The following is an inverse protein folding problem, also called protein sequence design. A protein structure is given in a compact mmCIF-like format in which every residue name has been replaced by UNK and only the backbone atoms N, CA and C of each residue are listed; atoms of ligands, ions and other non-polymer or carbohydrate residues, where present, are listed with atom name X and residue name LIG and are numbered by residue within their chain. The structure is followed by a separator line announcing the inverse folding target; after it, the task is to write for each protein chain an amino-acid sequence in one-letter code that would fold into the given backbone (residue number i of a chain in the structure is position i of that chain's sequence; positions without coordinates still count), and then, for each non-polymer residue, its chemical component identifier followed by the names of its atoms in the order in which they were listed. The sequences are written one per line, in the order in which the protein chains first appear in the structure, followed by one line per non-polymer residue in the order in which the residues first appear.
data_IF_297625257350
#
_entry.id   IF_297625257350
#
_cell.length_a   1.000
_cell.length_b   1.000
_cell.length_c   1.000
_cell.angle_alpha   90.00
_cell.angle_beta   90.00
_cell.angle_gamma   90.00
#
_symmetry.space_group_name_H-M   'P 1'
#
loop_
_entity.id
_entity.type
_entity.pdbx_description
1 polymer ?
#
# COMPACT_ATOMS: atom_id res chain seq x y z
N UNK A 1 -14.70 19.05 -1.39
CA UNK A 1 -14.23 17.15 -1.26
C UNK A 1 -12.33 16.68 -1.05
N UNK A 2 -11.82 16.61 0.20
CA UNK A 2 -10.70 17.26 0.25
C UNK A 2 -9.07 16.75 -0.25
N UNK A 3 -10.03 15.10 -0.85
CA UNK A 3 -8.55 14.22 -1.01
C UNK A 3 -9.43 13.03 -2.23
N UNK A 4 -8.91 12.73 -3.53
CA UNK A 4 -9.67 11.91 -4.37
C UNK A 4 -8.72 11.42 -5.60
N UNK A 5 -8.46 10.84 -5.96
CA UNK A 5 -7.68 10.42 -7.12
C UNK A 5 -8.88 10.63 -8.49
N UNK A 6 -7.92 11.09 -9.81
CA UNK A 6 -8.70 10.93 -10.90
C UNK A 6 -8.24 9.51 -11.90
N UNK A 7 -9.69 9.81 -12.77
CA UNK A 7 -9.35 8.03 -13.67
C UNK A 7 -8.41 8.40 -13.82
N UNK A 8 -7.53 8.85 -14.39
CA UNK A 8 -5.87 8.95 -15.02
C UNK A 8 -5.18 8.59 -13.54
N UNK A 9 -5.18 9.09 -12.66
CA UNK A 9 -4.46 8.13 -11.52
C UNK A 9 -4.60 6.41 -11.41
N UNK A 10 -5.67 6.08 -11.68
CA UNK A 10 -6.45 5.29 -11.24
C UNK A 10 -5.82 4.06 -12.15
N UNK A 11 -5.77 4.51 -13.53
CA UNK A 11 -4.95 3.78 -14.62
C UNK A 11 -3.72 3.70 -14.77
N UNK A 12 -2.81 4.81 -13.86
CA UNK A 12 -1.32 4.80 -13.85
C UNK A 12 -1.26 3.91 -12.68
N UNK A 13 -1.94 3.98 -11.25
CA UNK A 13 -1.31 2.55 -10.54
C UNK A 13 -2.10 1.47 -11.01
N UNK A 14 -2.73 1.28 -12.07
CA UNK A 14 -3.19 -0.13 -11.57
C UNK A 14 -1.91 -0.38 -12.93
N UNK A 15 -1.57 -0.03 -13.86
CA UNK A 15 -0.23 0.26 -14.38
C UNK A 15 0.74 -0.32 -13.83
N UNK A 16 1.66 0.33 -12.82
CA UNK A 16 2.36 0.27 -11.57
C UNK A 16 2.11 -1.31 -11.11
N UNK A 17 0.70 -1.43 -10.46
CA UNK A 17 0.58 -2.49 -9.97
C UNK A 17 0.80 -4.22 -10.95
N UNK A 18 0.23 -4.04 -12.07
CA UNK A 18 0.72 -4.87 -13.25
C UNK A 18 2.14 -5.11 -13.58
N UNK A 19 2.61 -3.90 -13.34
CA UNK A 19 4.66 -3.94 -13.10
C UNK A 19 4.99 -4.53 -12.44
N UNK A 20 4.58 -4.41 -10.88
CA UNK A 20 4.76 -5.37 -10.09
C UNK A 20 4.59 -6.38 -9.66
N UNK A 21 3.58 -6.75 -10.05
CA UNK A 21 3.19 -8.23 -10.49
C UNK A 21 3.59 -9.28 -10.89
N UNK A 22 4.44 -8.52 -11.97
CA UNK A 22 4.92 -9.42 -12.96
C UNK A 22 6.70 -9.04 -12.80
N UNK A 23 7.18 -8.11 -12.08
CA UNK A 23 8.52 -7.85 -11.21
C UNK A 23 8.73 -9.05 -10.07
N UNK A 24 7.79 -9.46 -9.66
CA UNK A 24 7.69 -10.32 -8.41
C UNK A 24 7.32 -11.43 -8.52
N UNK A 25 6.80 -11.86 -9.78
CA UNK A 25 5.70 -13.37 -9.82
C UNK A 25 5.20 -13.51 -8.95
N UNK A 26 4.05 -12.64 -8.63
CA UNK A 26 3.63 -12.70 -8.03
C UNK A 26 2.28 -13.81 -8.24
N UNK A 27 2.08 -15.01 -6.96
CA UNK A 27 0.87 -15.76 -7.57
C UNK A 27 -0.30 -15.48 -6.95
N UNK A 28 -0.63 -14.51 -5.99
CA UNK A 28 -1.97 -13.79 -5.88
C UNK A 28 -1.89 -12.71 -7.19
N UNK A 29 -2.79 -12.47 -7.40
CA UNK A 29 -3.03 -11.11 -8.52
C UNK A 29 -3.51 -9.74 -7.36
N UNK A 30 -2.84 -9.16 -6.97
CA UNK A 30 -3.13 -7.85 -6.08
C UNK A 30 -4.49 -6.58 -6.99
N UNK A 31 -5.47 -6.94 -6.53
CA UNK A 31 -6.24 -5.68 -6.84
C UNK A 31 -6.07 -4.14 -6.20
N UNK A 32 -6.39 -3.01 -7.05
CA UNK A 32 -6.42 -1.94 -6.08
C UNK A 32 -7.97 -1.18 -5.56
N UNK A 33 -8.52 -1.01 -4.84
CA UNK A 33 -9.65 -0.40 -4.15
C UNK A 33 -9.28 0.64 -3.70
N UNK A 34 -10.24 1.74 -4.14
CA UNK A 34 -10.16 3.51 -3.58
C UNK A 34 -10.96 3.78 -2.72
N UNK A 35 -11.64 2.72 -2.01
CA UNK A 35 -12.99 2.69 -0.81
C UNK A 35 -12.05 1.86 0.44
N UNK A 36 -12.21 2.27 1.02
CA UNK A 36 -11.88 1.34 2.86
C UNK A 36 -13.17 1.08 3.17
N UNK A 37 -14.24 0.77 2.58
CA UNK A 37 -15.34 0.34 3.20
C UNK A 37 -15.04 -1.68 3.84
N UNK A 38 -14.47 -2.39 2.68
CA UNK A 38 -13.80 -3.67 2.44
C UNK A 38 -12.89 -4.04 3.42
N UNK A 39 -11.97 -2.54 4.27
CA UNK A 39 -11.26 -2.86 5.62
C UNK A 39 -12.00 -2.28 6.53
N UNK A 40 -13.27 -1.83 6.43
CA UNK A 40 -13.26 -1.56 7.91
C UNK A 40 -13.89 -2.36 8.95
N UNK A 41 -13.74 -3.70 8.23
CA UNK A 41 -13.96 -5.23 9.22
C UNK A 41 -12.35 -5.70 9.55
N UNK A 42 -11.27 -4.62 9.69
CA UNK A 42 -9.88 -4.98 9.76
C UNK A 42 -9.28 -4.09 10.79
N UNK A 43 -8.59 -4.46 12.20
CA UNK A 43 -8.21 -3.79 13.23
C UNK A 43 -6.96 -3.29 12.89
N UNK A 44 -6.29 -2.03 13.00
CA UNK A 44 -5.10 -1.95 12.89
C UNK A 44 -4.35 -2.50 14.11
N UNK A 45 -3.18 -3.45 14.18
CA UNK A 45 -2.33 -4.05 14.72
C UNK A 45 -1.46 -2.26 15.89
N UNK A 46 -2.01 -2.14 17.03
CA UNK A 46 -1.34 -1.27 17.98
C UNK A 46 -2.04 0.04 17.78
N UNK A 47 -3.48 0.22 17.31
CA UNK A 47 -4.37 1.22 17.76
C UNK A 47 -3.81 2.44 17.05
N UNK A 48 -3.37 2.34 15.69
CA UNK A 48 -3.29 3.65 15.01
C UNK A 48 -4.54 4.19 14.08
N UNK A 49 -4.13 5.63 14.35
CA UNK A 49 -5.99 5.60 13.05
C UNK A 49 -5.78 5.77 11.82
N UNK A 50 -6.76 5.17 11.02
CA UNK A 50 -6.90 5.37 9.52
C UNK A 50 -6.18 5.98 9.12
N UNK A 51 -6.58 7.63 9.24
CA UNK A 51 -5.92 8.92 8.45
C UNK A 51 -4.48 8.93 8.32
N UNK A 52 -3.79 7.97 8.89
CA UNK A 52 -2.13 8.42 9.46
C UNK A 52 -1.36 7.15 8.08
N UNK A 53 -2.05 6.21 7.41
CA UNK A 53 -1.83 4.87 6.75
C UNK A 53 -2.15 5.22 5.19
N UNK A 54 -0.98 4.98 4.38
CA UNK A 54 -1.26 5.47 3.06
C UNK A 54 -1.72 4.03 2.27
N UNK A 55 -1.48 3.17 2.70
CA UNK A 55 -2.09 1.96 2.11
C UNK A 55 -2.27 0.89 2.88
N UNK A 56 -2.99 -0.11 2.93
CA UNK A 56 -3.34 -1.39 3.44
C UNK A 56 -3.36 -2.37 2.78
N UNK A 57 -3.01 -3.37 2.99
CA UNK A 57 -3.40 -4.82 1.98
C UNK A 57 -4.11 -6.40 2.91
N UNK A 58 -4.79 -7.06 2.16
CA UNK A 58 -5.52 -7.86 2.38
C UNK A 58 -4.39 -9.00 1.90
N UNK A 59 -3.43 -9.75 2.76
CA UNK A 59 -2.40 -10.54 2.18
C UNK A 59 -2.78 -11.94 1.48
N UNK A 60 -4.06 -12.36 1.70
CA UNK A 60 -4.36 -13.69 1.57
C UNK A 60 -5.08 -13.77 0.30
N UNK A 61 -5.85 -12.65 -0.18
CA UNK A 61 -6.45 -12.14 -1.58
C UNK A 61 -6.08 -11.16 -2.09
N UNK A 62 -4.70 -10.15 -1.68
CA UNK A 62 -4.43 -9.42 -3.03
C UNK A 62 -5.30 -7.78 -3.07
N UNK A 63 -5.78 -7.82 -1.83
CA UNK A 63 -6.61 -6.68 -2.05
C UNK A 63 -5.82 -5.38 -1.70
N UNK A 64 -5.40 -4.24 -2.27
CA UNK A 64 -4.81 -3.46 -1.69
C UNK A 64 -5.69 -1.81 -1.62
N UNK A 65 -5.61 -1.44 -0.54
CA UNK A 65 -6.45 -0.10 -0.36
C UNK A 65 -5.66 0.91 -0.83
N UNK A 66 -5.81 1.83 -1.09
CA UNK A 66 -4.78 2.80 -1.50
C UNK A 66 -5.62 4.16 -0.85
N UNK A 67 -5.01 5.03 -0.36
CA UNK A 67 -5.55 5.71 0.68
C UNK A 67 -5.62 7.36 -0.47
N UNK A 68 -6.76 8.06 -0.57
CA UNK A 68 -7.16 9.10 -1.37
C UNK A 68 -5.94 10.20 -0.96
N UNK A 69 -5.50 10.82 0.13
CA UNK A 69 -4.11 11.70 0.21
C UNK A 69 -2.90 11.24 -0.10
N UNK A 70 -2.75 10.24 -0.65
CA UNK A 70 -1.25 10.09 -1.89
C UNK A 70 -1.50 10.92 -3.20
N UNK A 71 -3.04 11.41 -3.18
CA UNK A 71 -3.13 12.35 -4.93
C UNK A 71 -2.36 13.81 -4.35
N UNK A 72 -2.11 14.20 -2.90
CA UNK A 72 -1.58 15.06 -2.90
C UNK A 72 0.42 14.94 -2.27
N UNK A 73 0.59 13.62 -2.81
CA UNK A 73 1.85 13.09 -2.61
C UNK A 73 2.45 13.34 -3.39
N UNK A 74 3.99 13.50 -3.23
CA UNK A 74 5.02 13.29 -4.71
C UNK A 74 4.87 11.80 -5.13
N UNK A 75 4.40 11.54 -6.57
CA UNK A 75 4.56 10.15 -7.57
C UNK A 75 4.89 9.17 -6.92
N UNK A 76 6.13 9.11 -6.87
CA UNK A 76 7.24 8.10 -6.22
C UNK A 76 6.78 7.99 -4.98
N UNK A 77 5.47 8.46 -3.69
CA UNK A 77 5.64 8.05 -2.75
C UNK A 77 4.89 6.65 -3.34
N UNK A 78 3.49 7.18 -4.61
CA UNK A 78 2.27 6.13 -4.02
C UNK A 78 2.89 4.77 -5.31
N UNK A 79 4.20 5.19 -5.86
CA UNK A 79 5.02 4.28 -6.90
C UNK A 79 5.39 3.00 -4.92
N UNK A 80 6.32 4.05 -4.57
CA UNK A 80 6.86 2.80 -3.22
C UNK A 80 5.89 2.21 -2.29
N UNK A 81 4.69 2.82 -2.45
CA UNK A 81 3.43 2.32 -1.43
C UNK A 81 3.22 1.24 -2.39
N UNK A 82 2.68 1.07 -3.46
CA UNK A 82 2.52 0.00 -4.63
C UNK A 82 3.02 -1.17 -4.15
N UNK A 83 4.60 -0.60 -4.20
CA UNK A 83 5.20 -1.77 -4.02
C UNK A 83 5.56 -2.39 -2.82
N UNK A 84 5.44 -1.84 -1.72
CA UNK A 84 5.65 -2.00 -0.20
C UNK A 84 4.71 -3.03 -0.59
N UNK A 85 3.33 -2.42 -0.71
CA UNK A 85 1.99 -3.64 -0.18
C UNK A 85 2.26 -4.62 -0.93
N UNK A 86 2.79 -4.57 -2.62
CA UNK A 86 3.35 -6.23 -2.86
C UNK A 86 3.99 -6.72 -2.20
N UNK A 87 5.15 -6.31 -1.49
CA UNK A 87 6.12 -7.58 -0.94
C UNK A 87 5.58 -8.25 -0.15
N UNK A 88 4.05 -7.29 1.04
CA UNK A 88 3.46 -7.87 2.11
C UNK A 88 2.63 -8.73 1.08
N UNK A 89 1.99 -8.91 0.45
CA UNK A 89 1.09 -9.91 -0.46
C UNK A 89 2.56 -11.38 -1.09
N UNK A 90 3.34 -10.56 -1.40
CA UNK A 90 4.66 -11.71 -1.80
C UNK A 90 5.29 -12.54 -0.62
N UNK A 91 5.16 -12.21 0.27
CA UNK A 91 6.03 -12.28 1.34
C UNK A 91 5.14 -12.06 2.85
N UNK A 92 4.22 -12.88 3.28
CA UNK A 92 3.04 -12.80 3.56
C UNK A 92 4.01 -12.67 5.20
N UNK A 93 4.89 -13.54 5.65
CA UNK A 93 5.35 -13.70 6.67
C UNK A 93 6.48 -12.73 6.94
N UNK A 94 7.50 -11.83 6.19
CA UNK A 94 8.17 -10.76 6.05
C UNK A 94 7.66 -9.98 7.01
N UNK A 95 8.70 -9.37 7.84
CA UNK A 95 8.58 -8.22 9.41
C UNK A 95 8.66 -6.95 8.18
N UNK A 96 7.90 -6.06 8.74
CA UNK A 96 7.74 -4.91 8.55
C UNK A 96 8.82 -4.13 8.12
N UNK A 97 9.90 -4.26 8.89
CA UNK A 97 11.47 -3.54 8.99
C UNK A 97 12.30 -3.86 7.50
N UNK A 98 11.88 -5.29 7.27
CA UNK A 98 12.37 -6.03 6.17
C UNK A 98 11.66 -5.63 4.61
N UNK A 99 10.17 -5.69 4.61
CA UNK A 99 9.67 -4.72 3.37
C UNK A 99 9.67 -3.43 3.31
N UNK A 100 10.07 -2.47 4.24
CA UNK A 100 10.16 -0.99 4.07
C UNK A 100 11.79 -0.84 3.39
N UNK A 101 12.91 -1.56 4.27
CA UNK A 101 14.05 -1.45 3.79
C UNK A 101 14.07 -1.84 2.67
N UNK A 102 13.52 -3.12 1.91
CA UNK A 102 13.95 -3.66 0.01
C UNK A 102 12.63 -2.65 -0.53
N UNK A 103 11.64 -2.32 0.10
CA UNK A 103 11.05 -0.98 -1.04
C UNK A 103 11.69 0.30 -1.38
N UNK A 104 12.16 0.99 -0.49
CA UNK A 104 12.76 2.03 -0.26
C UNK A 104 14.39 1.65 -0.85
N UNK A 105 14.64 0.76 -0.89
CA UNK A 105 15.97 0.34 -1.98
C UNK A 105 15.77 -0.16 -3.46
N UNK A 106 14.25 0.10 -3.86
CA UNK A 106 13.84 -0.53 -4.98
C UNK A 106 13.57 0.95 -5.67
N UNK A 107 12.71 1.79 -5.08
CA UNK A 107 12.07 2.62 -4.87
C UNK A 107 12.67 3.60 -4.37
N UNK A 108 13.31 4.49 -4.50
CA UNK A 108 14.17 5.60 -3.70
C UNK A 108 13.22 6.57 -3.26
N UNK A 109 12.93 6.60 -2.04
CA UNK A 109 11.98 8.09 -1.55
C UNK A 109 12.75 9.31 -0.06
N UNK A 110 12.77 10.39 -0.11
CA UNK A 110 13.66 11.09 0.64
C UNK A 110 13.52 10.86 2.07
N UNK A 111 13.99 10.36 3.03
CA UNK A 111 14.01 10.47 4.83
C UNK A 111 13.46 11.75 5.14
N UNK A 112 12.87 12.85 4.63
CA UNK A 112 12.14 13.61 5.34
C UNK A 112 10.73 13.09 5.17
N UNK A 113 10.24 11.90 4.05
CA UNK A 113 9.11 11.21 3.44
C UNK A 113 8.73 10.40 4.45
N UNK A 114 9.77 9.01 4.30
CA UNK A 114 9.71 7.98 4.98
C UNK A 114 9.31 8.20 6.64
N UNK A 115 9.42 9.34 7.33
CA UNK A 115 9.66 9.53 8.87
C UNK A 115 7.89 9.62 9.26
N UNK A 116 7.03 9.99 8.30
CA UNK A 116 5.86 9.83 8.18
C UNK A 116 5.24 8.85 7.84
N UNK A 117 5.74 7.67 7.50
CA UNK A 117 4.63 6.92 7.11
C UNK A 117 4.85 5.73 8.35
N UNK A 118 3.29 5.42 8.78
CA UNK A 118 3.30 5.05 9.74
C UNK A 118 2.38 3.33 9.41
N UNK A 119 3.61 2.76 9.99
CA UNK A 119 2.91 0.99 10.20
C UNK A 119 1.80 0.40 9.16
N UNK A 120 2.11 -0.79 8.77
CA UNK A 120 0.61 -0.99 8.03
C UNK A 120 -0.13 -2.63 7.83
N UNK A 121 0.75 -2.80 9.24
CA UNK A 121 -0.35 -4.04 9.84
C UNK A 121 -1.59 -4.10 10.39
N UNK A 122 -2.79 -4.82 9.15
CA UNK A 122 -3.80 -4.92 10.13
C UNK A 122 -4.02 -6.58 10.38
N UNK A 123 -5.02 -6.46 11.56
CA UNK A 123 -5.64 -7.77 11.32
C UNK A 123 -7.08 -7.67 11.54
N UNK A 124 -7.83 -9.58 10.94
CA UNK A 124 -8.91 -9.59 10.78
C UNK A 124 -9.86 -9.75 11.67
N UNK A 125 -10.80 -8.93 12.19
CA UNK A 125 -11.80 -8.73 13.86
C UNK A 125 -12.79 -10.05 13.00
N UNK A 126 -12.77 -11.12 13.93
CA UNK A 126 -13.84 -12.73 14.19
C UNK A 126 -15.22 -11.70 14.24
#
# INVERSE_FOLDING_TARGET
MKWKFSESDKEWHQTILNAFENILKMKIKPVLVYDRKHFANYIYKGGKKPSGVWAECIKECGTIWLNPHLSTEPKVETVNTIYHECLHIKYPKMHENKVRKMADKVIPVAASLTTKKKTFDIVHQH
#
